data_IF_330997393995
#
_entry.id   IF_330997393995
#
_cell.length_a   1.000
_cell.length_b   1.000
_cell.length_c   1.000
_cell.angle_alpha   90.00
_cell.angle_beta   90.00
_cell.angle_gamma   90.00
#
_symmetry.space_group_name_H-M   'P 1'
#
loop_
_entity.id
_entity.type
_entity.pdbx_description
1 polymer ?
#
# COMPACT_ATOMS: atom_id res chain seq x y z
N UNK A 1 -5.60 -26.51 10.26
CA UNK A 1 -5.42 -25.82 9.18
C UNK A 1 -4.40 -24.05 10.11
N UNK A 2 -3.35 -24.36 9.54
CA UNK A 2 -2.07 -22.80 9.38
C UNK A 2 -3.30 -21.75 8.86
N UNK A 3 -3.19 -20.77 9.62
CA UNK A 3 -3.75 -19.60 9.29
C UNK A 3 -2.38 -18.93 8.07
N UNK A 4 -3.20 -18.38 7.19
CA UNK A 4 -2.39 -17.78 5.91
C UNK A 4 -1.53 -16.50 7.08
N UNK A 5 -0.12 -16.05 6.31
CA UNK A 5 0.58 -15.03 7.10
C UNK A 5 -0.44 -13.46 7.09
N UNK A 6 -0.20 -12.72 7.56
CA UNK A 6 -0.65 -11.37 7.72
C UNK A 6 0.05 -10.36 6.65
N UNK A 7 -0.91 -10.02 5.80
CA UNK A 7 -0.30 -9.05 4.59
C UNK A 7 -0.89 -7.95 4.92
N UNK A 8 0.25 -6.52 4.65
CA UNK A 8 0.73 -5.33 4.74
C UNK A 8 0.65 -4.80 3.53
N UNK A 9 -0.31 -4.10 2.72
CA UNK A 9 -0.30 -4.00 1.67
C UNK A 9 0.63 -2.08 1.54
N UNK A 10 1.12 -1.78 0.91
CA UNK A 10 1.42 -0.09 0.32
C UNK A 10 1.27 -0.43 -0.78
N UNK A 11 0.20 0.95 -0.58
CA UNK A 11 -0.38 1.74 -1.82
C UNK A 11 0.30 3.52 -1.32
N UNK A 12 -0.04 3.96 -2.96
CA UNK A 12 0.27 5.16 -2.62
C UNK A 12 1.10 5.73 -4.44
N UNK A 13 1.14 6.96 -4.82
CA UNK A 13 1.26 7.14 -6.23
C UNK A 13 3.11 6.97 -6.15
N UNK A 14 3.14 7.60 -7.41
CA UNK A 14 4.76 7.29 -7.94
C UNK A 14 5.85 8.15 -7.07
N UNK A 15 6.68 7.61 -6.89
CA UNK A 15 7.93 8.72 -5.61
C UNK A 15 7.77 8.86 -4.19
N UNK A 16 6.66 8.26 -3.91
CA UNK A 16 6.16 8.12 -2.13
C UNK A 16 6.78 6.94 -1.65
N UNK A 17 8.51 6.97 -1.82
CA UNK A 17 9.00 5.91 -1.06
C UNK A 17 8.64 4.31 -0.35
N UNK A 18 7.36 4.19 -1.27
CA UNK A 18 6.90 2.93 -1.19
C UNK A 18 7.96 1.27 -1.08
N UNK A 19 8.75 1.66 -1.88
CA UNK A 19 9.76 0.68 -1.61
C UNK A 19 10.53 0.97 -0.94
N UNK A 20 11.30 1.50 -0.48
CA UNK A 20 11.98 1.74 0.36
C UNK A 20 11.42 1.41 2.08
N UNK A 21 10.27 2.13 2.23
CA UNK A 21 9.40 1.76 2.95
C UNK A 21 9.37 0.75 3.42
N UNK A 22 8.80 0.01 2.27
CA UNK A 22 8.47 -2.07 2.18
C UNK A 22 9.30 -2.55 2.87
N UNK A 23 10.93 -2.36 2.17
CA UNK A 23 12.22 -2.86 2.45
C UNK A 23 12.33 -2.51 4.23
N UNK A 24 12.63 -1.77 4.37
CA UNK A 24 13.08 -0.63 5.62
C UNK A 24 11.91 -1.88 7.02
N UNK A 25 10.67 -1.28 6.82
CA UNK A 25 9.29 -2.23 7.26
C UNK A 25 9.89 -3.78 7.61
N UNK A 26 10.47 -4.58 6.58
CA UNK A 26 10.64 -5.53 6.37
C UNK A 26 11.86 -6.33 7.45
N UNK A 27 12.99 -5.32 7.02
CA UNK A 27 13.99 -5.14 7.87
C UNK A 27 14.29 -5.12 9.62
N UNK A 28 13.17 -4.20 9.75
CA UNK A 28 12.55 -3.87 11.15
C UNK A 28 12.02 -5.15 11.70
N UNK A 29 11.15 -5.87 11.15
CA UNK A 29 10.25 -7.18 11.63
C UNK A 29 11.26 -8.23 11.53
N UNK A 30 12.26 -8.04 11.25
CA UNK A 30 13.26 -9.38 11.12
C UNK A 30 14.23 -9.16 12.43
N UNK A 31 14.62 -7.96 12.76
CA UNK A 31 15.18 -7.27 13.91
C UNK A 31 14.74 -7.79 15.25
N UNK A 32 13.21 -7.54 14.80
CA UNK A 32 12.07 -7.99 16.31
C UNK A 32 12.24 -9.66 15.97
N UNK A 33 12.80 -10.15 15.41
CA UNK A 33 12.83 -12.03 15.27
C UNK A 33 11.40 -12.10 14.31
N UNK A 34 10.78 -11.76 13.79
CA UNK A 34 9.86 -11.85 13.31
C UNK A 34 9.70 -12.69 11.70
N UNK A 35 9.21 -13.81 11.43
CA UNK A 35 8.93 -14.09 10.42
C UNK A 35 8.42 -13.25 8.90
N UNK A 36 9.25 -12.37 8.51
CA UNK A 36 8.52 -11.31 7.31
C UNK A 36 8.92 -11.28 6.69
N UNK A 37 8.86 -11.31 5.12
CA UNK A 37 9.22 -10.89 3.91
C UNK A 37 8.57 -9.75 3.06
N UNK A 38 9.11 -9.51 2.28
CA UNK A 38 9.25 -8.41 1.20
C UNK A 38 8.76 -8.84 -0.47
N UNK A 39 7.50 -8.16 -0.41
CA UNK A 39 7.16 -8.51 -2.45
C UNK A 39 7.69 -7.51 -2.73
N UNK A 40 8.02 -7.08 -3.76
CA UNK A 40 7.93 -6.03 -4.67
C UNK A 40 7.43 -5.46 -5.91
N UNK A 41 7.10 -4.53 -6.58
CA UNK A 41 6.57 -4.43 -7.48
C UNK A 41 6.64 -4.82 -9.02
N UNK A 42 5.98 -6.14 -9.18
CA UNK A 42 5.92 -7.13 -10.31
C UNK A 42 5.96 -6.20 -11.68
N UNK A 43 5.38 -4.77 -12.05
CA UNK A 43 5.03 -4.20 -12.92
C UNK A 43 6.81 -3.68 -13.32
N UNK A 44 7.27 -3.03 -12.09
CA UNK A 44 8.48 -2.59 -12.02
C UNK A 44 9.66 -3.66 -13.09
N UNK A 45 9.71 -5.00 -12.43
CA UNK A 45 10.38 -5.83 -12.51
C UNK A 45 9.80 -6.13 -14.75
N UNK A 46 9.13 -6.28 -14.72
CA UNK A 46 8.59 -6.40 -15.85
C UNK A 46 9.32 -5.24 -16.88
N UNK A 47 9.01 -3.99 -16.66
CA UNK A 47 9.55 -2.73 -17.53
C UNK A 47 11.17 -3.29 -17.21
N UNK A 48 11.89 -2.97 -16.08
CA UNK A 48 13.37 -3.53 -16.04
C UNK A 48 13.36 -5.00 -17.30
N UNK A 49 12.92 -6.06 -16.89
CA UNK A 49 13.47 -7.25 -18.14
C UNK A 49 12.74 -6.91 -19.70
N UNK A 50 11.59 -5.89 -19.96
CA UNK A 50 11.03 -5.71 -21.17
C UNK A 50 11.74 -4.48 -22.10
N UNK A 51 12.83 -4.04 -20.75
CA UNK A 51 13.30 -2.38 -21.22
C UNK A 51 11.88 -1.37 -21.71
N UNK A 52 10.46 -1.72 -21.37
CA UNK A 52 9.49 -0.89 -21.91
C UNK A 52 8.47 -0.66 -20.91
N UNK A 53 7.33 0.30 -20.92
CA UNK A 53 6.11 -0.03 -20.14
C UNK A 53 5.33 -1.26 -20.81
N UNK A 54 4.44 -1.82 -20.28
CA UNK A 54 3.08 -2.83 -20.63
C UNK A 54 2.62 -2.28 -21.52
N UNK A 55 1.94 -2.78 -22.35
CA UNK A 55 0.78 -2.31 -23.11
C UNK A 55 -0.54 -2.95 -22.27
N UNK A 56 -1.63 -2.45 -22.69
CA UNK A 56 -3.43 -2.41 -22.11
C UNK A 56 -3.58 -4.00 -21.91
N UNK A 57 -3.40 -4.58 -23.02
CA UNK A 57 -3.78 -6.18 -22.91
C UNK A 57 -2.74 -7.14 -21.96
N UNK A 58 -1.39 -6.72 -21.62
CA UNK A 58 -0.50 -7.58 -20.71
C UNK A 58 -1.05 -6.65 -19.20
N UNK A 59 -1.82 -5.78 -19.06
CA UNK A 59 -2.01 -5.18 -16.98
C UNK A 59 -2.39 -6.54 -16.26
N UNK A 60 -3.34 -6.88 -16.90
CA UNK A 60 -4.30 -8.15 -16.39
C UNK A 60 -3.52 -9.31 -16.33
N UNK A 61 -2.19 -9.69 -16.68
CA UNK A 61 -1.32 -10.66 -15.81
C UNK A 61 -1.03 -10.08 -15.14
N UNK A 62 0.02 -9.05 -15.37
CA UNK A 62 1.15 -8.32 -14.06
C UNK A 62 0.12 -8.05 -13.07
N UNK A 63 -1.40 -8.17 -13.11
CA UNK A 63 -1.81 -7.69 -11.58
C UNK A 63 -2.20 -9.17 -11.41
N UNK A 64 -2.22 -10.38 -11.63
CA UNK A 64 -2.90 -11.29 -11.42
C UNK A 64 -1.14 -11.93 -10.78
N UNK A 65 -0.40 -11.94 -11.40
CA UNK A 65 1.61 -12.54 -10.89
C UNK A 65 1.57 -11.99 -9.61
N UNK A 66 1.09 -10.29 -9.28
CA UNK A 66 1.07 -9.55 -8.46
C UNK A 66 0.64 -10.19 -7.02
N UNK A 67 -0.82 -10.43 -7.13
CA UNK A 67 -1.74 -11.39 -6.71
C UNK A 67 -1.31 -12.79 -6.15
N UNK A 68 -0.47 -13.38 -7.29
CA UNK A 68 -0.30 -14.87 -6.67
C UNK A 68 1.15 -15.11 -5.91
N UNK A 69 1.95 -13.47 -6.05
CA UNK A 69 3.24 -14.02 -5.29
C UNK A 69 3.07 -13.14 -3.96
N UNK A 70 2.19 -12.34 -3.88
CA UNK A 70 1.17 -12.03 -1.84
C UNK A 70 0.95 -13.39 -1.59
N UNK A 71 0.12 -13.74 -2.31
CA UNK A 71 -0.81 -15.14 -2.06
C UNK A 71 0.56 -16.39 -1.39
N UNK A 72 1.41 -16.45 -2.62
CA UNK A 72 2.54 -17.88 -1.96
C UNK A 72 2.87 -17.43 -0.63
N UNK A 73 3.82 -16.03 -1.00
CA UNK A 73 3.98 -15.23 0.23
C UNK A 73 3.48 -15.45 1.59
N UNK A 74 1.99 -15.24 1.68
CA UNK A 74 1.32 -15.44 2.69
C UNK A 74 1.14 -16.85 3.06
N UNK A 75 1.58 -18.12 2.28
CA UNK A 75 1.54 -18.95 2.57
C UNK A 75 2.56 -19.54 3.44
N UNK A 76 3.86 -19.21 3.23
CA UNK A 76 5.24 -19.24 3.75
C UNK A 76 5.88 -18.53 4.99
N UNK A 77 4.59 -17.37 5.14
CA UNK A 77 5.37 -16.62 5.71
C UNK A 77 4.59 -15.80 7.36
N UNK A 78 5.03 -15.47 8.27
CA UNK A 78 4.18 -15.15 9.06
C UNK A 78 3.95 -13.41 8.69
N UNK A 79 4.60 -12.91 8.13
CA UNK A 79 4.18 -11.57 7.66
C UNK A 79 4.59 -11.16 6.13
N UNK A 80 4.28 -10.64 5.36
CA UNK A 80 4.11 -10.34 4.33
C UNK A 80 3.65 -8.68 3.68
N UNK A 81 5.33 -8.00 3.76
CA UNK A 81 4.89 -6.65 3.17
C UNK A 81 4.84 -6.81 2.09
N UNK A 82 3.70 -5.96 1.40
CA UNK A 82 3.87 -6.21 -0.14
C UNK A 82 3.69 -4.98 -1.08
N UNK A 83 4.85 -4.37 -1.72
CA UNK A 83 4.89 -3.17 -2.39
C UNK A 83 4.89 -3.46 -3.76
N UNK A 84 3.90 -3.86 -4.43
CA UNK A 84 2.01 -3.77 -4.15
C UNK A 84 1.41 -3.80 -4.78
N UNK A 85 0.15 -3.69 -4.63
CA UNK A 85 -0.84 -4.97 -4.86
C UNK A 85 -1.69 -4.97 -6.22
N UNK A 86 -1.76 -5.26 -6.73
CA UNK A 86 -2.94 -5.58 -8.24
C UNK A 86 -3.86 -4.48 -7.96
N UNK A 87 -4.25 -3.18 -7.20
CA UNK A 87 -5.27 -2.32 -7.35
C UNK A 87 -4.21 -1.32 -7.69
N UNK A 88 -3.08 -0.94 -7.71
CA UNK A 88 -1.89 -0.11 -8.29
C UNK A 88 -2.24 -0.25 -9.31
N UNK A 89 -2.01 -1.11 -10.10
CA UNK A 89 -1.88 -1.48 -11.71
C UNK A 89 -3.37 -1.42 -11.96
N UNK A 90 -4.69 -1.37 -11.40
CA UNK A 90 -5.58 -1.14 -12.26
C UNK A 90 -5.62 0.50 -12.10
N UNK A 91 -5.23 1.13 -11.29
CA UNK A 91 -4.98 2.45 -11.25
C UNK A 91 -4.62 3.10 -12.01
N UNK A 92 -3.23 2.25 -12.73
CA UNK A 92 -2.30 3.41 -13.70
C UNK A 92 -2.65 2.80 -14.94
N UNK A 93 -3.65 1.52 -15.00
CA UNK A 93 -4.39 0.84 -16.42
C UNK A 93 -5.61 2.26 -16.31
N UNK A 94 -6.11 2.62 -15.83
CA UNK A 94 -7.01 3.16 -15.48
C UNK A 94 -6.30 4.86 -16.08
N UNK A 95 -5.25 5.24 -15.20
CA UNK A 95 -4.74 6.39 -16.12
C UNK A 95 -4.38 6.69 -17.37
N UNK A 96 -4.08 5.40 -18.01
CA UNK A 96 -2.99 5.67 -19.15
C UNK A 96 -3.71 5.12 -19.91
N UNK A 97 -4.93 4.14 -20.16
CA UNK A 97 -5.46 3.48 -20.91
C UNK A 97 -6.95 3.66 -20.79
N UNK A 98 -7.76 4.58 -19.84
CA UNK A 98 -8.79 4.54 -19.38
C UNK A 98 -9.64 3.46 -19.70
N UNK A 99 -8.81 2.12 -18.39
CA UNK A 99 -9.26 0.87 -19.05
C UNK A 99 -9.75 0.62 -16.99
N UNK A 100 -11.28 0.67 -16.68
CA UNK A 100 -11.78 0.42 -15.78
C UNK A 100 -11.93 -1.25 -15.12
N UNK A 101 -11.93 -1.81 -16.71
CA UNK A 101 -11.80 -3.50 -16.60
C UNK A 101 -11.15 -4.49 -15.43
N UNK A 102 -10.35 -3.86 -14.83
CA UNK A 102 -9.42 -4.27 -13.81
C UNK A 102 -9.64 -4.72 -12.60
N UNK A 103 -10.10 -2.98 -12.40
CA UNK A 103 -10.74 -2.50 -10.82
C UNK A 103 -11.44 -3.98 -9.86
N UNK A 104 -12.30 -4.45 -11.10
CA UNK A 104 -13.45 -5.39 -10.05
C UNK A 104 -12.76 -6.31 -9.13
N UNK A 105 -11.87 -7.44 -9.92
CA UNK A 105 -10.59 -8.21 -9.89
C UNK A 105 -9.60 -7.72 -8.59
N UNK A 106 -9.29 -6.39 -8.85
CA UNK A 106 -8.44 -5.85 -7.91
C UNK A 106 -8.52 -5.30 -6.91
N UNK A 107 -9.63 -5.07 -6.49
CA UNK A 107 -10.78 -4.57 -5.53
C UNK A 107 -10.61 -5.76 -4.47
N UNK A 108 -11.41 -6.73 -5.23
CA UNK A 108 -11.18 -7.99 -4.62
C UNK A 108 -10.48 -8.81 -4.13
N UNK A 109 -9.47 -8.80 -4.60
CA UNK A 109 -8.20 -9.13 -4.34
C UNK A 109 -7.08 -8.38 -3.29
N UNK A 110 -7.45 -6.87 -3.14
CA UNK A 110 -6.74 -6.34 -2.10
C UNK A 110 -7.64 -6.22 -0.64
N UNK A 111 -9.04 -6.90 -1.19
CA UNK A 111 -10.02 -7.18 0.19
C UNK A 111 -9.26 -8.12 1.36
N UNK A 112 -8.30 -8.87 0.75
CA UNK A 112 -7.66 -9.77 1.46
C UNK A 112 -6.20 -9.55 2.27
N UNK A 113 -5.82 -8.29 1.76
CA UNK A 113 -5.07 -7.50 2.59
C UNK A 113 -5.66 -7.49 3.89
N UNK A 114 -4.48 -7.42 5.61
CA UNK A 114 -4.90 -7.34 6.40
C UNK A 114 -4.81 -5.77 6.92
N UNK A 115 -3.87 -4.64 6.53
CA UNK A 115 -3.57 -4.37 6.94
C UNK A 115 -2.91 -3.16 5.65
N UNK A 116 -3.64 -1.90 5.25
CA UNK A 116 -3.50 -1.27 4.01
C UNK A 116 -2.95 0.16 4.33
N UNK A 117 -1.66 0.32 3.94
CA UNK A 117 -1.39 1.91 4.26
C UNK A 117 -0.46 2.72 2.85
N UNK A 118 -1.13 3.80 3.22
CA UNK A 118 -0.63 4.30 1.98
C UNK A 118 -0.21 5.38 2.37
N UNK A 119 0.77 5.74 1.35
CA UNK A 119 2.11 6.63 1.05
C UNK A 119 1.38 8.06 1.40
N UNK A 120 1.35 8.87 1.91
CA UNK A 120 1.39 10.56 1.36
C UNK A 120 2.41 11.17 0.82
N UNK A 121 1.48 12.08 0.05
CA UNK A 121 2.61 13.23 -1.10
C UNK A 121 3.14 14.37 -0.70
N UNK A 122 4.13 13.51 0.91
CA UNK A 122 4.87 15.03 1.57
C UNK A 122 6.42 14.70 0.77
N UNK A 123 7.19 13.79 0.20
CA UNK A 123 7.98 13.67 -0.05
C UNK A 123 8.51 14.21 -1.12
N UNK A 124 9.14 14.93 -1.31
CA UNK A 124 9.89 15.52 -2.81
C UNK A 124 10.09 14.47 -3.78
N UNK A 125 8.94 15.27 -4.99
CA UNK A 125 9.42 14.39 -6.29
C UNK A 125 10.67 14.19 -6.53
N UNK A 126 10.63 13.34 -6.95
CA UNK A 126 11.86 12.36 -7.92
C UNK A 126 11.57 11.87 -8.89
N UNK A 127 12.69 12.45 -10.03
CA UNK A 127 12.60 12.33 -11.27
C UNK A 127 13.40 10.81 -11.58
N UNK A 128 12.21 10.00 -12.52
CA UNK A 128 12.60 8.68 -13.08
C UNK A 128 11.88 8.79 -14.61
N UNK A 129 12.72 7.94 -15.22
CA UNK A 129 12.75 8.01 -16.78
C UNK A 129 11.02 6.92 -16.98
N UNK A 130 10.94 6.33 -16.06
CA UNK A 130 9.35 5.51 -16.12
C UNK A 130 8.13 6.88 -15.58
N UNK A 131 8.60 7.55 -14.66
CA UNK A 131 7.63 8.43 -14.27
C UNK A 131 6.97 10.04 -14.59
N UNK A 132 5.51 10.12 -15.25
CA UNK A 132 5.06 11.52 -15.96
C UNK A 132 5.17 12.64 -15.22
N UNK A 133 5.53 12.78 -13.87
CA UNK A 133 5.89 14.06 -13.40
C UNK A 133 5.31 13.87 -12.28
N UNK A 134 5.01 15.11 -11.39
CA UNK A 134 4.64 15.29 -9.73
C UNK A 134 3.28 15.47 -9.69
N UNK A 135 2.65 16.04 -11.18
CA UNK A 135 1.21 16.65 -11.28
C UNK A 135 0.47 15.16 -11.86
N UNK A 136 0.82 14.04 -11.31
CA UNK A 136 -0.11 12.73 -11.81
C UNK A 136 -0.36 12.35 -9.89
N UNK A 137 0.34 12.78 -9.10
CA UNK A 137 0.29 12.33 -8.07
C UNK A 137 -0.72 12.10 -7.31
N UNK A 138 -1.35 13.59 -7.47
CA UNK A 138 -2.52 14.25 -6.85
C UNK A 138 -3.67 13.04 -7.48
N UNK A 139 -3.87 12.71 -8.90
CA UNK A 139 -4.96 12.11 -9.52
C UNK A 139 -4.71 10.57 -9.40
N UNK A 140 -3.30 10.22 -9.07
CA UNK A 140 -3.38 8.87 -8.89
C UNK A 140 -4.13 8.54 -6.90
N UNK A 141 -3.78 9.53 -6.25
CA UNK A 141 -4.13 9.44 -4.75
C UNK A 141 -4.96 9.00 -4.38
N UNK A 142 -6.14 10.18 -5.85
CA UNK A 142 -7.02 10.47 -5.13
C UNK A 142 -8.29 9.04 -5.82
N UNK A 143 -7.79 8.62 -7.12
CA UNK A 143 -8.18 7.24 -7.45
C UNK A 143 -8.02 5.77 -6.88
N UNK A 144 -6.90 6.07 -6.35
CA UNK A 144 -6.50 4.58 -5.15
C UNK A 144 -7.64 5.22 -4.02
N UNK A 145 -7.95 6.47 -3.60
CA UNK A 145 -8.51 6.30 -2.32
C UNK A 145 -9.59 6.00 -2.91
N UNK A 146 -10.33 6.30 -3.80
CA UNK A 146 -11.71 6.18 -4.21
C UNK A 146 -11.80 4.59 -4.41
N UNK A 147 -10.73 3.89 -5.03
CA UNK A 147 -11.28 2.46 -5.13
C UNK A 147 -10.80 1.62 -3.61
N UNK A 148 -10.40 2.05 -2.69
CA UNK A 148 -10.16 1.59 -1.52
C UNK A 148 -11.68 1.62 -0.44
N UNK A 149 -11.87 3.09 -1.01
CA UNK A 149 -13.54 3.47 -0.51
C UNK A 149 -14.77 2.02 -0.97
N UNK A 150 -14.97 2.44 -2.48
CA UNK A 150 -15.63 1.31 -3.14
C UNK A 150 -15.20 -0.26 -2.82
N UNK A 151 -13.95 -0.51 -2.25
CA UNK A 151 -13.59 -1.37 -1.59
C UNK A 151 -14.24 -2.00 -0.04
N UNK A 152 -14.51 -1.11 0.57
CA UNK A 152 -14.56 -0.81 1.94
C UNK A 152 -13.67 -1.15 2.63
N UNK A 153 -12.77 -1.27 1.97
CA UNK A 153 -11.09 -1.37 2.99
C UNK A 153 -10.62 -0.33 3.59
N UNK A 154 -10.51 -0.41 4.96
CA UNK A 154 -9.65 0.68 5.74
C UNK A 154 -8.37 0.80 5.30
N UNK A 155 -7.88 2.30 5.48
CA UNK A 155 -6.09 2.69 5.57
C UNK A 155 -5.99 3.26 6.99
N UNK A 156 -4.47 3.19 6.46
CA UNK A 156 -3.64 4.29 7.41
C UNK A 156 -2.90 5.12 6.58
N UNK A 157 -3.06 5.71 6.77
CA UNK A 157 -1.77 7.29 6.31
C UNK A 157 -0.24 7.10 6.72
N UNK A 158 0.66 6.78 6.00
CA UNK A 158 1.78 7.23 6.44
C UNK A 158 2.21 8.60 5.56
N UNK A 159 2.83 9.01 6.49
CA UNK A 159 3.86 10.65 6.72
C UNK A 159 5.08 10.76 7.06
N UNK A 160 5.70 12.19 7.10
CA UNK A 160 7.03 12.09 7.58
C UNK A 160 8.31 11.98 6.96
N UNK A 161 9.57 11.53 6.81
CA UNK A 161 10.60 11.16 6.28
C UNK A 161 11.47 10.68 7.37
N UNK A 162 12.45 10.16 6.36
CA UNK A 162 13.42 8.99 7.21
C UNK A 162 12.84 8.25 8.49
N UNK A 163 13.61 7.73 9.44
CA UNK A 163 13.12 6.49 10.52
C UNK A 163 11.83 7.03 10.81
N UNK A 164 11.16 8.26 11.45
CA UNK A 164 10.07 8.61 12.09
C UNK A 164 9.15 7.93 10.93
N UNK A 165 9.00 8.39 9.58
CA UNK A 165 7.81 7.58 8.51
C UNK A 165 8.23 5.94 8.79
N UNK A 166 9.31 5.11 8.71
CA UNK A 166 9.24 3.75 9.22
C UNK A 166 8.59 3.19 10.51
N UNK A 167 8.76 3.95 11.64
CA UNK A 167 8.59 3.66 12.79
C UNK A 167 7.29 4.22 13.13
N UNK A 168 6.53 5.12 12.49
CA UNK A 168 5.27 5.33 12.52
C UNK A 168 4.56 4.33 11.31
N UNK A 169 4.90 3.55 10.59
CA UNK A 169 4.39 2.77 9.89
C UNK A 169 4.61 1.24 10.57
N UNK A 170 5.76 1.13 10.91
CA UNK A 170 5.79 -0.47 11.49
C UNK A 170 4.98 -0.30 13.01
N UNK A 171 4.72 0.90 13.95
CA UNK A 171 3.68 0.70 15.00
C UNK A 171 2.05 0.68 14.77
N UNK A 172 1.90 1.31 13.33
CA UNK A 172 0.89 0.67 12.47
C UNK A 172 0.24 -0.89 12.73
N UNK A 173 1.46 -1.91 12.18
CA UNK A 173 1.89 -2.73 11.94
C UNK A 173 1.29 -4.06 13.38
N UNK A 174 1.92 -3.40 14.01
CA UNK A 174 2.39 -4.42 15.19
C UNK A 174 1.07 -4.06 16.16
N UNK A 175 0.50 -3.04 15.94
CA UNK A 175 -0.96 -2.42 16.55
C UNK A 175 -1.95 -3.35 15.83
N UNK A 176 -1.98 -3.63 14.65
CA UNK A 176 -2.68 -4.63 13.48
C UNK A 176 -2.58 -6.13 13.72
N UNK A 177 -1.03 -6.63 14.30
CA UNK A 177 -1.01 -8.18 14.53
C UNK A 177 -2.26 -8.15 15.98
N UNK A 178 -1.82 -7.17 16.90
CA UNK A 178 -2.43 -7.18 18.35
C UNK A 178 -3.69 -7.41 18.06
N UNK A 179 -4.72 -6.43 17.48
CA UNK A 179 -5.82 -6.64 16.96
C UNK A 179 -6.24 -8.12 16.46
N UNK A 180 -5.49 -8.03 15.49
CA UNK A 180 -5.17 -9.97 14.79
C UNK A 180 -5.32 -11.14 15.86
N UNK A 181 -4.61 -10.92 17.04
CA UNK A 181 -4.49 -11.79 17.95
C UNK A 181 -5.51 -11.71 19.32
N UNK A 182 -5.87 -10.84 18.96
CA UNK A 182 -7.30 -10.60 19.62
C UNK A 182 -7.18 -10.01 21.22
N UNK A 183 -5.21 -9.38 21.23
CA UNK A 183 -5.05 -8.76 22.27
C UNK A 183 -5.48 -7.11 22.63
N UNK A 184 -5.99 -6.40 21.50
CA UNK A 184 -6.22 -5.64 21.55
C UNK A 184 -7.55 -5.49 20.84
N UNK A 185 -8.61 -4.48 21.33
CA UNK A 185 -10.13 -4.65 20.92
C UNK A 185 -9.69 -3.83 19.69
N UNK A 186 -10.54 -4.15 18.37
CA UNK A 186 -11.02 -3.53 17.58
C UNK A 186 -11.49 -1.88 17.82
N UNK A 187 -10.68 -0.60 17.42
CA UNK A 187 -11.61 0.29 17.46
C UNK A 187 -13.04 0.69 17.27
N UNK A 188 -14.07 0.65 18.05
CA UNK A 188 -15.41 0.74 18.06
C UNK A 188 -16.01 1.63 16.69
N UNK A 189 -15.20 2.74 16.68
CA UNK A 189 -15.15 3.76 15.79
C UNK A 189 -14.46 3.65 14.52
N UNK A 190 -15.36 3.70 13.21
CA UNK A 190 -14.24 3.89 12.00
C UNK A 190 -14.79 5.61 11.73
N UNK A 191 -13.21 6.15 11.92
CA UNK A 191 -13.54 7.60 11.98
C UNK A 191 -13.22 7.89 10.21
N UNK A 192 -14.43 8.01 9.57
CA UNK A 192 -14.73 8.16 8.16
C UNK A 192 -13.95 9.68 8.33
N UNK A 193 -12.48 10.59 8.28
CA UNK A 193 -12.18 11.50 7.80
C UNK A 193 -12.88 12.26 6.40
N UNK A 194 -13.35 12.57 6.39
CA UNK A 194 -14.25 13.20 5.54
C UNK A 194 -13.06 14.19 4.35
N UNK A 195 -11.92 14.49 5.39
CA UNK A 195 -11.06 15.79 4.90
C UNK A 195 -9.72 15.38 5.04
N UNK A 196 -9.50 14.04 5.26
CA UNK A 196 -8.16 13.35 4.83
C UNK A 196 -7.50 13.43 3.73
N UNK A 197 -7.38 14.08 2.55
CA UNK A 197 -6.69 14.83 1.70
C UNK A 197 -6.58 16.40 1.34
N UNK A 198 -7.13 17.19 2.71
CA UNK A 198 -6.42 18.55 2.94
C UNK A 198 -5.35 18.42 3.21
N UNK A 199 -4.04 19.29 3.03
CA UNK A 199 -3.04 19.55 3.89
C UNK A 199 -3.28 20.23 4.67
N UNK A 200 -4.05 20.70 5.49
CA UNK A 200 -4.40 21.32 6.94
C UNK A 200 -4.68 20.37 7.65
N UNK A 201 -6.03 19.10 7.22
CA UNK A 201 -5.95 18.40 7.84
C UNK A 201 -4.62 17.23 8.60
N UNK A 202 -3.62 17.04 7.80
CA UNK A 202 -2.33 16.15 8.28
C UNK A 202 -1.53 16.41 9.18
N UNK A 203 -1.96 18.47 9.95
CA UNK A 203 -0.95 18.54 10.79
C UNK A 203 -1.70 18.57 12.36
N UNK A 204 -2.86 18.31 12.30
CA UNK A 204 -4.17 18.10 13.19
C UNK A 204 -3.89 17.20 14.55
N UNK A 205 -2.92 16.04 14.56
CA UNK A 205 -3.10 14.96 14.79
C UNK A 205 -2.18 14.86 16.39
N UNK A 206 -1.97 15.68 16.50
CA UNK A 206 -0.83 15.60 17.92
C UNK A 206 -1.10 16.92 18.99
N UNK A 207 -3.08 16.77 19.19
CA UNK A 207 -3.16 17.50 21.07
C UNK A 207 -4.06 16.00 21.43
N UNK A 208 -3.81 16.03 23.02
CA UNK A 208 -4.90 15.05 23.71
C UNK A 208 -5.33 16.55 24.22
N UNK A 209 -6.87 16.47 24.03
CA UNK A 209 -7.83 17.62 24.21
C UNK A 209 -7.93 17.08 25.92
N UNK A 210 -7.50 17.61 26.51
CA UNK A 210 -7.42 18.26 27.93
C UNK A 210 -8.79 18.44 28.23
N UNK A 211 -9.89 17.31 28.98
CA UNK A 211 -10.97 17.72 29.72
C UNK A 211 -12.44 18.18 29.20
#
# INVERSE_FOLDING_TARGET
MRRRGFVVALLGAESTGKTTLSIALRDALVAQRRDAVQIGEYLREFCDRHGRTPRQDEQAGIAAEQTGRIAAAAAAHEIVVADTTALMIAVYSDQVFGDFGLYASAEADHRRADLTLLTALDLPWQADVLRDGPHVREPVDAKVRAALTRAGCAYAVVAGEGDARVEAALAAILTALEQRAGRVAAPRWQWHCERCGEAGCERHGLAPRSD
#
